data_IF_121610361473
#
_entry.id   IF_121610361473
#
_cell.length_a   1.000
_cell.length_b   1.000
_cell.length_c   1.000
_cell.angle_alpha   90.00
_cell.angle_beta   90.00
_cell.angle_gamma   90.00
#
_symmetry.space_group_name_H-M   'P 1'
#
loop_
_entity.id
_entity.type
_entity.pdbx_description
1 polymer ?
#
# COMPACT_ATOMS: atom_id res chain seq x y z
N UNK A 1 14.76 3.10 -33.33
CA UNK A 1 14.22 2.00 -31.93
C UNK A 1 12.85 2.78 -31.62
N UNK A 2 11.89 1.85 -31.68
CA UNK A 2 10.42 1.92 -32.08
C UNK A 2 9.48 2.72 -31.28
N UNK A 3 8.97 3.95 -31.97
CA UNK A 3 8.02 4.80 -30.85
C UNK A 3 6.53 4.44 -30.04
N UNK A 4 6.51 2.72 -31.31
CA UNK A 4 5.11 1.98 -30.52
C UNK A 4 5.13 1.46 -29.14
N UNK A 5 6.36 1.67 -27.94
CA UNK A 5 6.86 1.40 -27.10
C UNK A 5 6.31 2.11 -26.01
N UNK A 6 6.21 3.53 -26.28
CA UNK A 6 6.01 4.52 -25.47
C UNK A 6 4.38 4.60 -24.88
N UNK A 7 3.38 3.97 -25.86
CA UNK A 7 1.84 4.19 -25.83
C UNK A 7 1.18 3.02 -24.77
N UNK A 8 2.00 2.11 -24.18
CA UNK A 8 1.61 1.21 -23.44
C UNK A 8 1.60 1.73 -22.18
N UNK A 9 1.87 3.11 -22.00
CA UNK A 9 2.17 3.54 -20.21
C UNK A 9 1.30 4.10 -20.05
N UNK A 10 0.37 4.33 -19.22
CA UNK A 10 -1.08 5.44 -18.84
C UNK A 10 -0.68 6.76 -18.18
N UNK A 11 0.63 6.92 -18.64
CA UNK A 11 1.45 7.85 -17.67
C UNK A 11 2.39 8.28 -18.72
N UNK A 12 2.18 9.68 -19.48
CA UNK A 12 3.55 10.05 -20.38
C UNK A 12 4.19 10.81 -18.85
N UNK A 13 5.64 10.96 -18.56
CA UNK A 13 6.34 11.60 -17.67
C UNK A 13 5.48 13.17 -17.59
N UNK A 14 5.65 13.67 -18.67
CA UNK A 14 5.09 14.85 -19.14
C UNK A 14 3.47 15.63 -18.70
N UNK A 15 3.01 14.66 -18.30
CA UNK A 15 1.62 14.57 -17.56
C UNK A 15 1.84 15.02 -15.78
N UNK A 16 3.58 14.95 -15.33
CA UNK A 16 3.48 14.88 -14.05
C UNK A 16 3.75 16.71 -13.80
N UNK A 17 2.87 17.29 -13.07
CA UNK A 17 3.85 18.94 -12.78
C UNK A 17 4.86 18.23 -11.71
N UNK A 18 6.39 18.58 -11.82
CA UNK A 18 7.06 18.18 -11.17
C UNK A 18 6.99 19.44 -10.31
N UNK A 19 6.94 20.80 -10.46
CA UNK A 19 7.08 21.50 -8.89
C UNK A 19 6.00 21.58 -8.35
N UNK A 20 4.95 20.63 -8.77
CA UNK A 20 3.04 20.80 -8.25
C UNK A 20 3.85 19.40 -6.64
N UNK A 21 4.58 18.91 -7.37
CA UNK A 21 4.74 17.40 -6.49
C UNK A 21 6.17 17.30 -5.55
N UNK A 22 6.78 18.61 -6.06
CA UNK A 22 7.84 19.13 -5.08
C UNK A 22 7.24 19.58 -4.06
N UNK A 23 6.19 20.47 -4.03
CA UNK A 23 5.17 21.38 -3.42
C UNK A 23 4.63 20.74 -2.52
N UNK A 24 3.56 19.50 -2.98
CA UNK A 24 2.77 18.88 -1.97
C UNK A 24 3.67 17.27 -1.09
N UNK A 25 4.55 17.42 -1.77
CA UNK A 25 6.06 16.91 -0.92
C UNK A 25 6.65 17.13 -0.05
N UNK A 26 6.88 18.28 0.04
CA UNK A 26 7.29 19.18 1.21
C UNK A 26 6.27 19.40 2.22
N UNK A 27 5.30 19.65 1.59
CA UNK A 27 3.89 19.81 2.65
C UNK A 27 3.44 19.02 3.51
N UNK A 28 3.49 17.81 2.21
CA UNK A 28 3.06 16.53 3.61
C UNK A 28 4.34 16.19 4.25
N UNK A 29 5.62 16.57 4.64
CA UNK A 29 6.82 16.53 5.13
C UNK A 29 7.26 14.92 5.17
N UNK A 30 6.76 14.58 3.34
CA UNK A 30 7.42 13.28 3.30
C UNK A 30 8.78 13.44 2.77
N UNK A 31 9.64 14.23 3.15
CA UNK A 31 10.91 14.22 3.17
C UNK A 31 11.76 14.00 4.38
N UNK A 32 10.61 14.35 5.46
CA UNK A 32 11.41 13.69 6.37
C UNK A 32 11.21 12.91 7.32
N UNK A 33 12.16 12.30 7.19
CA UNK A 33 12.20 10.42 7.77
C UNK A 33 12.43 11.03 8.71
N UNK A 34 13.17 9.54 9.75
CA UNK A 34 13.04 9.26 11.30
C UNK A 34 13.73 10.71 11.43
N UNK A 35 13.85 10.92 12.94
CA UNK A 35 14.88 11.59 13.89
C UNK A 35 16.45 10.66 13.80
N UNK A 36 17.23 11.43 13.28
CA UNK A 36 18.73 10.77 12.97
C UNK A 36 18.75 10.80 14.63
N UNK A 37 18.24 11.02 15.67
CA UNK A 37 18.53 10.90 16.73
C UNK A 37 18.30 9.99 17.99
N UNK A 38 19.95 9.69 18.60
CA UNK A 38 20.11 8.77 19.71
C UNK A 38 21.08 7.83 18.91
N UNK A 39 22.89 8.34 19.08
CA UNK A 39 23.87 7.43 18.98
C UNK A 39 23.10 6.12 19.85
N UNK A 40 22.66 6.56 20.84
CA UNK A 40 22.04 5.43 21.53
C UNK A 40 20.83 4.36 21.20
N UNK A 41 19.92 5.01 20.49
CA UNK A 41 19.17 4.50 19.82
C UNK A 41 19.69 3.56 18.50
N UNK A 42 19.51 2.18 18.52
CA UNK A 42 19.77 1.29 17.46
C UNK A 42 18.92 1.23 16.11
N UNK A 43 17.95 2.66 15.87
CA UNK A 43 17.60 2.93 14.55
C UNK A 43 17.94 3.91 13.95
N UNK A 44 19.19 2.60 13.10
CA UNK A 44 19.51 3.75 12.22
C UNK A 44 19.08 3.65 11.05
N UNK A 45 19.57 4.27 9.36
CA UNK A 45 19.04 4.70 8.39
C UNK A 45 19.82 2.83 7.84
N UNK A 46 18.86 2.32 7.31
CA UNK A 46 19.44 1.02 6.61
C UNK A 46 19.81 0.84 5.67
N UNK A 47 20.84 0.39 5.17
CA UNK A 47 22.30 0.61 4.52
C UNK A 47 21.47 0.59 2.97
N UNK A 48 20.59 -0.51 2.92
CA UNK A 48 20.05 -0.13 1.20
C UNK A 48 19.14 0.50 1.53
N UNK A 49 18.64 1.71 2.08
CA UNK A 49 17.54 3.08 2.03
C UNK A 49 18.79 4.33 1.97
N UNK A 50 20.55 3.98 2.39
CA UNK A 50 21.30 5.10 2.36
C UNK A 50 21.28 5.94 0.94
N UNK A 51 20.72 5.17 -0.12
CA UNK A 51 21.03 5.80 -1.78
C UNK A 51 20.01 6.77 -2.05
N UNK A 52 18.82 6.46 -1.18
CA UNK A 52 18.05 7.73 -1.57
C UNK A 52 17.70 8.77 -0.32
N UNK A 53 18.73 8.81 0.62
CA UNK A 53 19.14 10.13 1.43
C UNK A 53 20.09 10.93 0.99
N UNK A 54 19.61 12.47 1.46
CA UNK A 54 20.33 13.65 1.08
C UNK A 54 21.22 14.22 2.19
N UNK A 55 20.52 13.30 3.16
CA UNK A 55 21.54 13.54 4.92
C UNK A 55 20.85 14.32 6.01
N UNK A 56 21.26 14.83 6.73
CA UNK A 56 21.03 15.14 8.00
C UNK A 56 20.59 16.85 8.14
N UNK A 57 18.95 17.17 8.73
CA UNK A 57 19.52 18.70 8.86
C UNK A 57 17.98 18.71 10.35
N UNK A 58 18.64 19.57 11.07
CA UNK A 58 17.61 19.27 12.20
C UNK A 58 17.42 18.16 12.83
N UNK A 59 17.65 17.00 13.48
CA UNK A 59 17.89 15.61 13.80
C UNK A 59 17.11 14.85 13.07
N UNK A 60 16.51 15.21 11.73
CA UNK A 60 16.19 14.42 10.94
C UNK A 60 16.61 14.16 9.48
N UNK A 61 16.38 13.14 9.24
CA UNK A 61 16.90 12.66 8.19
C UNK A 61 16.16 12.74 6.76
N UNK A 62 16.86 13.10 5.82
CA UNK A 62 16.32 13.85 4.61
C UNK A 62 15.94 13.12 3.55
N UNK A 63 14.97 12.80 2.77
CA UNK A 63 15.10 11.83 1.95
C UNK A 63 14.98 12.55 0.22
N UNK A 64 15.62 12.01 -0.38
CA UNK A 64 16.05 12.70 -1.43
C UNK A 64 14.82 13.29 -2.72
N UNK A 65 13.78 14.29 -2.66
CA UNK A 65 13.00 14.05 -3.33
C UNK A 65 12.97 13.97 -4.92
N UNK A 66 14.20 14.27 -5.36
CA UNK A 66 13.87 14.02 -6.92
C UNK A 66 13.97 11.89 -7.07
N UNK A 67 14.86 11.37 -6.21
CA UNK A 67 14.47 10.06 -6.44
C UNK A 67 13.17 9.72 -6.12
N UNK A 68 12.48 10.11 -5.31
CA UNK A 68 11.14 10.08 -4.60
C UNK A 68 10.11 10.03 -5.99
N UNK A 69 10.57 11.47 -6.25
CA UNK A 69 9.67 11.21 -7.79
C UNK A 69 10.02 10.61 -8.82
N UNK A 70 11.03 9.69 -9.12
CA UNK A 70 11.33 8.84 -10.37
C UNK A 70 10.73 7.95 -9.68
N UNK A 71 10.89 7.18 -8.68
CA UNK A 71 10.58 6.20 -8.01
C UNK A 71 8.88 5.82 -7.90
N UNK A 72 8.23 7.22 -7.42
CA UNK A 72 7.15 7.14 -7.53
C UNK A 72 6.33 6.86 -8.71
N UNK A 73 6.97 7.63 -9.69
CA UNK A 73 5.84 7.30 -11.33
C UNK A 73 6.18 6.32 -11.63
N UNK A 74 7.39 5.86 -11.60
CA UNK A 74 7.51 4.02 -11.64
C UNK A 74 6.62 3.28 -11.35
N UNK A 75 6.48 3.42 -9.96
CA UNK A 75 5.75 2.40 -9.45
C UNK A 75 3.98 3.08 -9.71
N UNK A 76 3.75 4.47 -10.27
CA UNK A 76 2.41 4.39 -11.18
C UNK A 76 2.25 3.92 -12.25
N UNK A 77 3.33 3.63 -12.65
CA UNK A 77 3.52 3.19 -14.05
C UNK A 77 3.06 1.59 -14.07
N UNK A 78 3.54 0.72 -13.12
CA UNK A 78 3.44 -0.89 -12.79
C UNK A 78 1.90 -0.75 -12.10
N UNK A 79 1.36 -0.09 -11.53
CA UNK A 79 0.48 -0.23 -10.91
C UNK A 79 -0.91 -0.03 -12.10
N UNK A 80 -0.79 0.74 -13.14
CA UNK A 80 -1.60 1.44 -14.00
C UNK A 80 -1.49 -0.45 -14.99
N UNK A 81 -0.02 -0.78 -15.11
CA UNK A 81 0.02 -1.66 -16.26
C UNK A 81 -0.68 -2.84 -15.68
N UNK A 82 -0.65 -2.96 -14.28
CA UNK A 82 -1.35 -4.25 -13.51
C UNK A 82 -3.09 -4.16 -13.59
N UNK A 83 -3.44 -3.11 -14.07
CA UNK A 83 -4.85 -2.80 -13.88
C UNK A 83 -5.14 -2.89 -15.21
N UNK A 84 -4.48 -2.64 -16.39
CA UNK A 84 -5.44 -2.77 -17.48
C UNK A 84 -4.99 -4.19 -17.97
N UNK A 85 -4.67 -5.16 -17.68
CA UNK A 85 -4.28 -5.96 -17.57
C UNK A 85 -5.18 -7.08 -16.84
N UNK A 86 -5.94 -6.02 -16.10
CA UNK A 86 -7.44 -6.49 -15.04
C UNK A 86 -6.47 -7.80 -14.05
N UNK A 87 -5.26 -7.37 -13.81
CA UNK A 87 -4.49 -8.21 -12.67
C UNK A 87 -5.33 -7.68 -11.41
N UNK A 88 -4.99 -8.51 -10.58
CA UNK A 88 -5.86 -8.06 -8.80
C UNK A 88 -4.61 -6.98 -7.81
N UNK A 89 -4.84 -5.94 -7.24
CA UNK A 89 -4.16 -5.11 -6.65
C UNK A 89 -4.52 -5.46 -4.79
N UNK A 90 -4.09 -5.89 -3.94
CA UNK A 90 -3.96 -5.77 -2.75
C UNK A 90 -2.77 -4.74 -2.05
N UNK A 91 -3.94 -3.92 -1.15
CA UNK A 91 -3.90 -2.64 -0.68
C UNK A 91 -3.32 -3.56 0.88
N UNK A 92 -2.21 -3.35 1.38
CA UNK A 92 -2.03 -3.77 3.06
C UNK A 92 -1.80 -2.86 4.26
N UNK A 93 -2.24 -2.82 4.94
CA UNK A 93 -2.00 -1.53 6.06
C UNK A 93 -2.30 -2.25 7.27
N UNK A 94 -1.22 -1.82 7.80
CA UNK A 94 -1.31 -2.77 9.53
C UNK A 94 -1.57 -1.43 10.25
N UNK A 95 -1.37 -0.30 10.11
CA UNK A 95 -1.60 1.09 11.17
C UNK A 95 -2.91 1.39 11.13
N UNK A 96 -3.46 1.04 12.40
CA UNK A 96 -4.80 1.36 12.25
C UNK A 96 -5.51 3.21 12.42
N UNK A 97 -4.34 3.94 12.06
CA UNK A 97 -4.44 5.47 12.26
C UNK A 97 -4.80 5.36 10.68
N UNK A 98 -4.22 4.98 9.64
CA UNK A 98 -4.63 4.85 8.05
C UNK A 98 -6.08 3.94 7.80
N UNK A 99 -6.66 3.34 8.68
CA UNK A 99 -7.68 2.07 8.10
C UNK A 99 -8.56 3.18 7.87
N UNK A 100 -9.98 3.85 8.14
CA UNK A 100 -10.38 4.86 7.53
C UNK A 100 -10.41 5.39 6.37
N UNK A 101 -8.68 6.01 6.21
CA UNK A 101 -7.87 6.32 4.73
C UNK A 101 -8.37 5.76 3.71
N UNK A 102 -7.89 4.04 3.98
CA UNK A 102 -7.76 3.50 3.11
C UNK A 102 -9.28 2.96 2.98
N UNK A 103 -10.19 2.66 3.85
CA UNK A 103 -11.37 2.24 3.77
C UNK A 103 -12.15 3.34 2.29
N UNK A 104 -11.74 4.94 3.04
CA UNK A 104 -12.77 6.00 2.01
C UNK A 104 -11.93 5.91 0.57
N UNK A 105 -10.60 5.84 0.56
CA UNK A 105 -10.09 4.90 -1.08
C UNK A 105 -10.92 4.36 -1.55
N UNK A 106 -10.98 2.52 -0.97
CA UNK A 106 -11.79 1.76 -1.31
C UNK A 106 -12.99 2.06 -1.85
N UNK A 107 -14.12 2.95 -0.92
CA UNK A 107 -15.27 3.31 -0.94
C UNK A 107 -14.99 4.52 -2.78
N UNK A 108 -14.43 5.18 -2.86
CA UNK A 108 -14.51 5.95 -4.28
C UNK A 108 -13.78 4.79 -5.36
N UNK A 109 -13.27 4.14 -5.16
CA UNK A 109 -12.60 3.39 -6.36
C UNK A 109 -13.60 1.83 -6.26
N UNK A 110 -14.90 1.54 -5.92
CA UNK A 110 -15.52 0.25 -5.58
C UNK A 110 -16.32 0.69 -7.43
N UNK A 111 -16.80 2.07 -7.00
CA UNK A 111 -17.61 2.37 -8.40
C UNK A 111 -17.47 2.08 -9.72
N UNK A 112 -15.78 2.05 -9.52
CA UNK A 112 -15.28 1.38 -11.16
C UNK A 112 -14.76 -0.19 -11.62
N UNK A 113 -14.99 -0.79 -10.71
CA UNK A 113 -15.05 -2.30 -11.39
C UNK A 113 -14.01 -2.85 -11.32
N UNK A 114 -12.75 -2.29 -10.62
CA UNK A 114 -11.93 -2.52 -10.70
C UNK A 114 -11.15 -3.43 -9.24
N UNK A 115 -10.44 -4.63 -9.90
CA UNK A 115 -10.10 -5.20 -8.69
C UNK A 115 -8.99 -5.45 -8.14
N UNK A 116 -9.35 -4.20 -7.25
CA UNK A 116 -8.64 -3.77 -6.28
C UNK A 116 -9.26 -3.93 -4.79
N UNK A 117 -8.29 -4.87 -3.86
CA UNK A 117 -8.76 -5.02 -2.63
C UNK A 117 -7.61 -4.33 -1.05
N UNK A 118 -8.23 -4.61 -0.26
CA UNK A 118 -7.58 -4.41 1.09
C UNK A 118 -7.35 -5.04 2.58
N UNK A 119 -6.50 -5.28 2.98
CA UNK A 119 -6.29 -6.01 4.51
C UNK A 119 -5.82 -4.71 5.32
N UNK A 120 -6.78 -4.66 6.67
CA UNK A 120 -6.41 -3.38 7.44
C UNK A 120 -6.17 -4.10 8.63
N UNK A 121 -5.49 -3.49 9.67
CA UNK A 121 -5.14 -3.31 10.96
C UNK A 121 -4.22 -5.34 11.28
N UNK A 122 -4.17 -6.03 11.03
CA UNK A 122 -3.42 -7.32 11.16
C UNK A 122 -3.48 -8.11 10.05
N UNK A 123 -2.18 -8.07 9.50
CA UNK A 123 -1.97 -9.01 8.52
C UNK A 123 -1.61 -10.54 9.68
N UNK A 124 -1.91 -11.78 8.97
CA UNK A 124 -2.74 -12.99 9.23
C UNK A 124 -1.24 -13.93 8.36
N UNK A 125 -0.87 -14.58 8.99
CA UNK A 125 0.51 -14.94 8.09
C UNK A 125 -0.03 -16.06 7.84
N UNK A 126 0.52 -16.66 6.82
CA UNK A 126 0.08 -17.59 5.58
C UNK A 126 -0.71 -17.23 5.02
N UNK A 127 -1.01 -15.80 4.63
CA UNK A 127 -2.47 -14.97 3.83
C UNK A 127 -2.22 -15.34 2.55
N UNK A 128 -0.82 -15.47 1.66
CA UNK A 128 -0.90 -15.49 0.94
C UNK A 128 -0.07 -16.79 0.40
N UNK A 129 0.83 -17.30 0.97
CA UNK A 129 1.13 -18.85 1.22
C UNK A 129 -0.02 -20.17 1.26
N UNK A 130 -1.11 -20.09 2.20
CA UNK A 130 -2.05 -20.59 2.28
C UNK A 130 -3.25 -20.36 1.73
N UNK A 131 -3.40 -18.98 0.52
CA UNK A 131 -4.51 -18.76 -0.13
C UNK A 131 -6.24 -19.42 0.11
N UNK A 132 -5.79 -20.63 -0.91
CA UNK A 132 -7.42 -21.38 -0.29
C UNK A 132 -7.96 -21.72 0.90
N UNK A 133 -6.98 -21.85 2.03
CA UNK A 133 -7.35 -22.40 3.27
C UNK A 133 -8.11 -21.09 4.05
N UNK A 134 -6.98 -20.00 4.04
CA UNK A 134 -7.62 -18.48 4.25
C UNK A 134 -8.73 -17.82 3.71
N UNK A 135 -8.56 -18.28 2.53
CA UNK A 135 -9.83 -17.62 1.73
C UNK A 135 -11.48 -18.62 1.86
N UNK A 136 -11.23 -19.70 2.64
CA UNK A 136 -11.88 -20.87 2.85
C UNK A 136 -12.61 -19.95 4.67
N UNK A 137 -11.49 -20.07 5.07
CA UNK A 137 -12.22 -19.23 6.35
C UNK A 137 -12.73 -17.74 6.92
N UNK A 138 -11.91 -17.28 5.93
CA UNK A 138 -12.94 -15.68 6.00
C UNK A 138 -14.28 -15.88 5.07
N UNK A 139 -14.44 -16.87 4.00
CA UNK A 139 -16.03 -16.72 3.48
C UNK A 139 -16.42 -17.46 4.62
N UNK A 140 -16.38 -18.51 5.19
CA UNK A 140 -17.23 -19.11 6.25
C UNK A 140 -17.55 -17.65 7.25
N UNK A 141 -16.34 -16.97 7.77
CA UNK A 141 -16.27 -16.01 8.94
C UNK A 141 -17.41 -14.93 8.39
N UNK A 142 -17.38 -14.62 7.16
CA UNK A 142 -18.24 -13.35 6.73
C UNK A 142 -19.76 -13.88 6.36
N UNK A 143 -19.87 -15.35 6.13
CA UNK A 143 -21.46 -15.93 6.01
C UNK A 143 -21.69 -15.77 7.33
N UNK A 144 -20.91 -16.17 8.42
CA UNK A 144 -21.06 -16.10 9.69
C UNK A 144 -21.58 -14.61 10.30
N UNK A 145 -20.67 -13.78 9.91
CA UNK A 145 -21.42 -12.29 10.33
C UNK A 145 -22.30 -11.90 9.97
N UNK A 146 -22.70 -12.34 8.65
CA UNK A 146 -24.39 -11.42 8.20
C UNK A 146 -25.43 -12.40 8.84
N UNK A 147 -25.33 -13.44 9.00
CA UNK A 147 -26.26 -14.10 9.99
C UNK A 147 -26.27 -13.38 11.31
N UNK A 148 -25.14 -13.51 12.34
CA UNK A 148 -25.05 -12.98 13.80
C UNK A 148 -25.18 -11.39 13.67
N UNK A 149 -24.70 -10.36 12.65
CA UNK A 149 -24.77 -9.32 12.30
C UNK A 149 -26.15 -8.54 13.37
N UNK A 150 -26.97 -9.28 12.87
CA UNK A 150 -28.86 -8.71 13.69
C UNK A 150 -28.73 -9.08 15.04
N UNK A 151 -28.14 -10.46 15.76
CA UNK A 151 -28.00 -10.66 16.84
C UNK A 151 -27.09 -9.98 17.39
N UNK A 152 -25.99 -9.66 17.39
CA UNK A 152 -24.86 -9.09 18.10
C UNK A 152 -25.48 -7.75 18.55
N UNK A 153 -26.33 -6.87 17.28
CA UNK A 153 -26.72 -5.64 17.69
C UNK A 153 -28.09 -5.37 18.14
N UNK A 154 -29.09 -6.51 18.31
CA UNK A 154 -30.12 -6.55 19.00
C UNK A 154 -29.80 -6.67 20.70
N UNK A 155 -28.77 -7.21 21.00
CA UNK A 155 -28.17 -7.77 22.44
C UNK A 155 -27.00 -7.13 23.25
N UNK A 156 -26.67 -6.00 22.70
CA UNK A 156 -25.62 -5.22 22.54
C UNK A 156 -24.10 -6.15 23.05
N UNK A 157 -23.91 -6.86 22.38
CA UNK A 157 -22.64 -7.77 22.81
C UNK A 157 -21.25 -7.84 22.15
N UNK A 158 -20.22 -7.24 23.23
CA UNK A 158 -19.00 -6.81 22.83
C UNK A 158 -18.20 -7.84 22.28
N UNK A 159 -18.22 -8.20 21.16
CA UNK A 159 -17.27 -8.81 20.89
C UNK A 159 -16.02 -8.77 20.27
N UNK A 160 -14.75 -8.45 21.17
CA UNK A 160 -13.44 -7.24 20.23
C UNK A 160 -12.69 -8.38 19.48
N UNK A 161 -12.63 -9.79 19.65
CA UNK A 161 -12.39 -10.92 18.67
C UNK A 161 -13.21 -10.52 17.21
N UNK A 162 -14.14 -10.82 17.18
CA UNK A 162 -15.14 -10.54 16.16
C UNK A 162 -15.13 -9.13 15.45
N UNK A 163 -15.25 -8.21 16.32
CA UNK A 163 -14.83 -6.95 15.58
C UNK A 163 -14.23 -6.57 14.68
N UNK A 164 -12.49 -7.31 15.56
CA UNK A 164 -11.47 -7.28 14.96
C UNK A 164 -11.16 -7.97 13.18
N UNK A 165 -11.95 -9.06 13.36
CA UNK A 165 -11.43 -9.94 12.44
C UNK A 165 -12.52 -9.35 11.49
N UNK A 166 -13.81 -8.42 11.67
CA UNK A 166 -14.66 -8.16 10.36
C UNK A 166 -13.69 -6.60 10.12
N UNK A 167 -13.22 -6.19 10.81
CA UNK A 167 -12.04 -5.14 10.45
C UNK A 167 -11.49 -5.41 9.24
N UNK A 168 -10.59 -6.58 9.93
CA UNK A 168 -9.64 -6.83 8.81
C UNK A 168 -9.90 -7.49 7.37
N UNK A 169 -11.20 -8.31 7.05
CA UNK A 169 -11.36 -8.54 6.47
C UNK A 169 -13.11 -8.26 5.36
N UNK A 170 -12.94 -7.03 5.78
CA UNK A 170 -14.40 -6.47 5.12
C UNK A 170 -14.11 -5.77 4.05
N UNK A 171 -12.52 -5.12 3.61
CA UNK A 171 -12.23 -4.99 2.64
C UNK A 171 -11.98 -6.23 1.29
N UNK A 172 -12.14 -7.30 1.87
CA UNK A 172 -12.18 -8.40 0.63
C UNK A 172 -13.43 -8.82 -0.14
N UNK A 173 -13.67 -9.09 -1.02
CA UNK A 173 -15.14 -9.25 -1.56
C UNK A 173 -14.94 -10.98 -2.23
N UNK A 174 -15.96 -11.64 -2.44
CA UNK A 174 -16.48 -13.31 -2.54
C UNK A 174 -15.09 -13.51 -4.07
N UNK A 175 -15.10 -12.58 -4.91
CA UNK A 175 -14.96 -12.35 -6.01
C UNK A 175 -13.15 -12.43 -6.23
N UNK A 176 -12.41 -11.91 -4.82
CA UNK A 176 -11.03 -11.76 -4.60
C UNK A 176 -10.61 -13.24 -4.02
N UNK A 177 -11.23 -14.08 -3.89
CA UNK A 177 -11.06 -14.84 -3.15
C UNK A 177 -10.76 -16.09 -4.51
N UNK A 178 -10.69 -16.02 -5.48
CA UNK A 178 -10.58 -17.11 -6.53
C UNK A 178 -9.09 -17.39 -7.39
N UNK A 179 -8.55 -16.37 -6.70
CA UNK A 179 -7.22 -16.02 -7.62
C UNK A 179 -6.22 -15.18 -5.91
N UNK A 180 -5.06 -15.55 -6.08
CA UNK A 180 -4.10 -14.47 -5.30
C UNK A 180 -4.23 -13.22 -5.75
N UNK A 181 -3.63 -12.35 -5.15
CA UNK A 181 -3.18 -10.80 -5.70
C UNK A 181 -2.14 -10.98 -6.66
N UNK A 182 -1.88 -10.03 -7.58
CA UNK A 182 -0.86 -10.43 -8.58
C UNK A 182 0.12 -9.23 -8.06
N UNK A 183 -0.54 -8.21 -7.55
CA UNK A 183 0.56 -6.99 -7.01
C UNK A 183 0.43 -6.82 -5.43
N UNK A 184 1.01 -6.15 -4.89
CA UNK A 184 0.81 -5.64 -3.35
C UNK A 184 1.44 -4.45 -2.79
N UNK A 185 0.48 -3.44 -2.50
CA UNK A 185 0.64 -2.19 -2.07
C UNK A 185 0.88 -2.27 -0.63
N UNK A 186 1.88 -1.99 -0.46
CA UNK A 186 2.67 -2.06 1.38
C UNK A 186 2.42 -0.29 1.69
N UNK A 187 1.58 -0.27 2.60
CA UNK A 187 2.17 1.41 3.27
C UNK A 187 3.39 1.10 4.51
N UNK A 188 3.30 0.06 5.46
CA UNK A 188 4.88 0.03 6.19
C UNK A 188 5.06 -1.08 6.15
N UNK A 189 6.45 -1.29 5.76
CA UNK A 189 7.27 -2.14 5.44
C UNK A 189 7.64 -3.00 6.44
N UNK A 190 8.61 -2.11 6.74
CA UNK A 190 8.66 -2.37 8.65
C UNK A 190 8.38 -3.32 9.25
N UNK A 191 6.60 -2.89 9.60
CA UNK A 191 5.84 -3.43 10.43
C UNK A 191 5.60 -4.88 9.78
N UNK A 192 5.47 -5.00 8.28
CA UNK A 192 5.10 -6.10 7.60
C UNK A 192 6.25 -6.69 7.21
N UNK A 193 6.73 -7.42 7.05
CA UNK A 193 8.21 -7.92 7.04
C UNK A 193 7.35 -9.12 6.62
N UNK A 194 6.87 -9.76 6.92
CA UNK A 194 5.86 -11.32 6.85
C UNK A 194 5.25 -11.32 5.26
N UNK A 195 4.85 -10.10 4.96
CA UNK A 195 4.03 -9.92 4.08
C UNK A 195 4.96 -10.32 3.10
N UNK A 196 6.14 -9.30 2.55
CA UNK A 196 7.24 -9.44 1.74
C UNK A 196 7.69 -10.38 1.33
N UNK A 197 8.00 -11.16 2.69
CA UNK A 197 8.54 -12.60 2.48
C UNK A 197 8.11 -13.63 2.07
N UNK A 198 6.50 -13.48 2.57
CA UNK A 198 5.12 -14.44 1.47
C UNK A 198 5.34 -13.78 0.27
N UNK A 199 5.45 -12.73 -0.52
CA UNK A 199 5.33 -12.24 -1.46
C UNK A 199 6.03 -12.40 -2.43
N UNK A 200 7.56 -12.75 -2.16
CA UNK A 200 8.79 -13.07 -2.62
C UNK A 200 8.48 -14.49 -2.79
N UNK A 201 8.11 -15.33 -1.97
CA UNK A 201 8.17 -16.70 -2.29
C UNK A 201 7.13 -16.96 -3.32
N UNK A 202 6.49 -16.38 -3.79
CA UNK A 202 5.52 -16.48 -4.65
C UNK A 202 5.79 -15.60 -5.78
N UNK A 203 6.96 -14.81 -6.24
CA UNK A 203 7.22 -14.31 -7.48
C UNK A 203 6.03 -13.30 -7.64
N UNK A 204 5.30 -12.42 -6.26
CA UNK A 204 4.24 -11.30 -6.13
C UNK A 204 5.37 -9.99 -6.27
N UNK A 205 5.18 -9.25 -6.76
CA UNK A 205 6.02 -7.70 -6.86
C UNK A 205 5.24 -6.97 -6.09
N UNK A 206 6.30 -6.41 -4.99
CA UNK A 206 6.15 -5.39 -3.97
C UNK A 206 5.70 -3.75 -4.06
N UNK A 207 5.10 -2.96 -4.56
CA UNK A 207 5.47 -1.75 -4.17
C UNK A 207 5.36 -1.30 -2.90
N UNK A 208 5.84 -0.46 -2.26
CA UNK A 208 5.89 -0.40 -0.62
C UNK A 208 6.39 1.25 -0.50
N UNK A 209 6.15 2.04 0.60
CA UNK A 209 6.33 3.23 0.93
C UNK A 209 7.81 2.91 1.86
N UNK A 210 8.77 3.40 1.75
CA UNK A 210 9.68 3.42 1.94
C UNK A 210 10.53 3.90 3.33
N UNK A 211 10.53 3.80 4.40
CA UNK A 211 11.26 5.16 5.28
C UNK A 211 12.86 4.92 5.52
N UNK A 212 13.61 5.77 6.01
CA UNK A 212 15.05 5.65 5.63
C UNK A 212 16.00 4.48 6.54
N UNK A 213 14.70 4.10 7.69
CA UNK A 213 15.22 2.38 8.40
C UNK A 213 14.75 1.61 7.24
N UNK A 214 13.84 1.56 6.34
CA UNK A 214 13.04 0.39 5.97
C UNK A 214 14.27 -0.97 5.12
N UNK A 215 14.63 -1.83 5.46
CA UNK A 215 15.39 -2.49 4.73
C UNK A 215 14.41 -2.85 3.46
N UNK A 216 14.72 -2.67 2.00
CA UNK A 216 14.29 -2.40 0.83
C UNK A 216 14.56 -4.37 0.18
N UNK A 217 14.88 -5.06 0.82
CA UNK A 217 15.20 -6.52 0.31
C UNK A 217 13.79 -7.23 0.11
N UNK A 218 13.11 -7.84 -1.29
CA UNK A 218 12.25 -7.71 -1.25
C UNK A 218 10.94 -7.24 -1.78
N UNK A 219 11.58 -5.69 -1.95
CA UNK A 219 10.62 -4.59 -2.08
C UNK A 219 11.24 -4.43 -4.26
N UNK A 220 10.15 -4.81 -4.51
CA UNK A 220 10.15 -4.77 -5.87
C UNK A 220 10.69 -2.85 -6.53
N UNK A 221 9.42 -2.23 -6.14
CA UNK A 221 9.64 -1.09 -6.40
C UNK A 221 8.97 -0.15 -4.60
N UNK A 222 10.40 0.55 -4.17
CA UNK A 222 10.31 1.30 -3.45
C UNK A 222 10.16 2.69 -3.71
N UNK A 223 9.33 3.52 -3.35
CA UNK A 223 8.38 4.68 -3.06
C UNK A 223 9.11 5.44 -1.89
N UNK A 224 10.39 6.36 -1.90
CA UNK A 224 11.05 6.62 -0.27
C UNK A 224 10.22 7.86 -0.30
N UNK A 225 9.80 7.79 1.13
CA UNK A 225 9.40 9.10 1.85
C UNK A 225 8.59 8.49 3.17
N UNK A 226 8.50 9.31 3.97
CA UNK A 226 8.06 9.39 5.64
C UNK A 226 6.58 7.96 5.67
N UNK A 227 6.72 6.72 5.75
CA UNK A 227 5.96 6.16 5.92
C UNK A 227 5.07 6.39 7.26
N UNK A 228 5.09 7.51 8.00
CA UNK A 228 4.56 7.67 9.04
C UNK A 228 3.35 8.90 8.67
N UNK A 229 3.65 9.42 7.96
CA UNK A 229 3.09 10.79 7.22
C UNK A 229 1.99 10.41 6.99
N UNK A 230 0.43 11.12 7.60
CA UNK A 230 -0.67 10.67 7.03
C UNK A 230 -1.16 11.32 5.48
N UNK A 231 -0.52 12.82 5.04
CA UNK A 231 -0.73 13.35 4.32
C UNK A 231 0.59 12.70 3.36
N UNK A 232 1.43 12.32 3.17
CA UNK A 232 1.91 11.51 2.48
C UNK A 232 1.38 10.01 1.56
N UNK A 233 0.89 9.17 2.96
CA UNK A 233 0.06 8.28 2.40
C UNK A 233 -0.89 8.60 1.48
N UNK A 234 -1.73 9.52 2.08
CA UNK A 234 -3.19 10.18 1.60
C UNK A 234 -2.44 10.58 -0.23
N UNK A 235 -1.33 10.95 0.03
CA UNK A 235 -1.17 11.87 -1.30
C UNK A 235 -0.64 10.59 -2.22
N UNK A 236 -0.12 9.23 -1.77
CA UNK A 236 -0.49 8.52 -2.68
C UNK A 236 -1.09 7.44 -3.06
N UNK A 237 -2.40 7.73 -2.24
CA UNK A 237 -3.70 6.88 -2.30
C UNK A 237 -4.41 7.74 -3.60
N UNK A 238 -4.21 9.16 -3.94
CA UNK A 238 -5.24 10.02 -4.32
C UNK A 238 -4.73 9.77 -5.76
N UNK A 239 -3.19 9.48 -6.35
CA UNK A 239 -2.72 9.25 -7.37
C UNK A 239 -2.82 7.73 -7.75
N UNK A 240 -2.66 6.89 -7.16
CA UNK A 240 -3.47 5.77 -7.09
C UNK A 240 -4.59 5.73 -8.18
N UNK A 241 -5.54 6.41 -6.92
CA UNK A 241 -7.01 6.38 -7.33
C UNK A 241 -7.24 7.18 -8.77
N UNK A 242 -6.09 8.15 -9.30
CA UNK A 242 -6.52 8.70 -10.76
C UNK A 242 -5.89 7.77 -11.65
N UNK A 243 -4.96 6.61 -11.24
CA UNK A 243 -4.56 6.12 -12.00
C UNK A 243 -5.36 4.86 -12.33
N UNK A 244 -6.24 4.54 -11.22
CA UNK A 244 -7.64 3.18 -11.74
C UNK A 244 -8.77 4.53 -12.26
N UNK A 245 -9.05 5.35 -12.05
CA UNK A 245 -9.94 6.05 -12.66
C UNK A 245 -9.61 5.86 -14.63
N UNK A 246 -8.38 6.51 -14.65
CA UNK A 246 -7.80 6.26 -16.24
C UNK A 246 -7.62 4.80 -16.87
N UNK A 247 -7.30 4.01 -15.75
CA UNK A 247 -7.34 2.82 -16.74
C UNK A 247 -9.11 1.53 -16.57
N UNK A 248 -9.72 2.99 -16.21
CA UNK A 248 -11.36 2.11 -16.25
C UNK A 248 -11.83 2.83 -17.60
N UNK A 249 -10.98 4.01 -18.13
CA UNK A 249 -11.46 4.83 -18.76
C UNK A 249 -11.35 4.56 -20.44
N UNK A 250 -10.24 3.58 -20.80
CA UNK A 250 -9.60 2.72 -21.24
C UNK A 250 -10.46 1.51 -22.31
#
# INVERSE_FOLDING_TARGET
MNSKAISLYPFKIGDFNRDLFYKDYTKAKAHRAHKSLNIASKKRSHPSSVSFLLGCKNKHVIINPYQTLEKFVKSLHIIGFFLKKKKRILIVNTNPEYANLIENFYRSTLLKNVSVCYCNEKWVGGFLTNWKQVCRSIQTFMAFSERFSTFILQNNINFPRYKKMYTSFQGLKKEDFEKRPDLIFLINPNENRHVIEEAVSLNIPVVAITDSNTNLLGISYPIPGNSNSIEFVHYCLQWIARVIKRSSTE
#
